data_IF_163738974463
#
_entry.id   IF_163738974463
#
_cell.length_a   1.000
_cell.length_b   1.000
_cell.length_c   1.000
_cell.angle_alpha   90.00
_cell.angle_beta   90.00
_cell.angle_gamma   90.00
#
_symmetry.space_group_name_H-M   'P 1'
#
loop_
_entity.id
_entity.type
_entity.pdbx_description
1 polymer ?
#
# COMPACT_ATOMS: atom_id res chain seq x y z
N UNK A 1 -15.18 -5.15 -11.27
CA UNK A 1 -15.71 -6.71 -10.85
C UNK A 1 -15.54 -6.66 -9.77
N UNK A 2 -16.04 -7.84 -9.44
CA UNK A 2 -16.53 -7.90 -7.77
C UNK A 2 -14.89 -8.01 -6.78
N UNK A 3 -14.12 -8.04 -7.54
CA UNK A 3 -12.83 -8.81 -6.76
C UNK A 3 -11.95 -7.27 -6.84
N UNK A 4 -12.24 -5.79 -7.62
CA UNK A 4 -12.08 -4.64 -7.17
C UNK A 4 -12.91 -4.29 -6.13
N UNK A 5 -13.98 -4.38 -5.76
CA UNK A 5 -14.60 -3.93 -4.55
C UNK A 5 -14.44 -4.61 -3.92
N UNK A 6 -13.73 -5.67 -3.45
CA UNK A 6 -12.76 -6.07 -2.35
C UNK A 6 -11.66 -5.59 -2.60
N UNK A 7 -11.08 -5.28 -3.37
CA UNK A 7 -9.72 -3.90 -2.82
C UNK A 7 -9.88 -3.28 -2.73
N UNK A 8 -10.81 -2.40 -2.76
CA UNK A 8 -11.65 -1.33 -2.37
C UNK A 8 -12.07 -0.90 -1.14
N UNK A 9 -12.49 -2.46 -0.36
CA UNK A 9 -12.82 -2.57 1.29
C UNK A 9 -11.52 -3.05 1.71
N UNK A 10 -10.46 -3.37 1.37
CA UNK A 10 -9.59 -3.72 1.93
C UNK A 10 -8.90 -2.12 2.11
N UNK A 11 -8.38 -1.60 1.54
CA UNK A 11 -8.21 -0.16 1.19
C UNK A 11 -8.31 0.28 2.32
N UNK A 12 -10.40 0.73 1.99
CA UNK A 12 -11.24 1.51 3.09
C UNK A 12 -10.48 0.92 4.44
N UNK A 13 -10.93 -0.58 5.19
CA UNK A 13 -10.54 -0.91 6.29
C UNK A 13 -8.98 -0.54 6.79
N UNK A 14 -7.95 -0.69 5.60
CA UNK A 14 -7.01 -0.92 6.22
C UNK A 14 -6.41 0.72 6.45
N UNK A 15 -7.02 1.56 5.75
CA UNK A 15 -6.83 3.03 6.11
C UNK A 15 -8.04 3.92 7.26
N UNK A 16 -9.14 3.28 7.78
CA UNK A 16 -9.75 3.85 8.63
C UNK A 16 -9.92 3.18 9.53
N UNK A 17 -10.22 1.91 9.96
CA UNK A 17 -10.29 1.04 11.37
C UNK A 17 -8.92 0.98 12.28
N UNK A 18 -7.92 1.53 11.74
CA UNK A 18 -6.73 1.69 12.49
C UNK A 18 -6.97 3.26 13.67
N UNK A 19 -7.35 3.69 12.75
CA UNK A 19 -7.59 5.11 13.67
C UNK A 19 -8.60 5.44 14.50
N UNK A 20 -9.85 4.55 14.41
CA UNK A 20 -11.03 4.43 15.24
C UNK A 20 -10.25 3.79 16.65
N UNK A 21 -9.54 2.59 16.24
CA UNK A 21 -8.89 1.46 17.47
C UNK A 21 -8.17 2.63 18.24
N UNK A 22 -7.40 3.52 17.49
CA UNK A 22 -6.48 4.50 18.29
C UNK A 22 -7.22 5.18 19.46
N UNK A 23 -8.16 5.87 18.51
CA UNK A 23 -9.24 6.74 19.49
C UNK A 23 -10.00 5.94 20.75
N UNK A 24 -9.98 4.38 20.84
CA UNK A 24 -10.59 3.63 21.99
C UNK A 24 -12.25 3.21 21.30
N UNK A 25 -12.26 3.07 20.09
CA UNK A 25 -13.78 2.41 19.62
C UNK A 25 -13.40 1.08 19.04
N UNK A 26 -14.35 0.18 20.15
CA UNK A 26 -14.57 -1.08 19.61
C UNK A 26 -14.80 -1.41 18.19
N UNK A 27 -14.42 -1.91 17.21
CA UNK A 27 -14.63 -2.75 16.18
C UNK A 27 -15.09 -3.71 16.63
N UNK A 28 -16.79 -3.83 15.80
CA UNK A 28 -17.27 -4.96 15.56
C UNK A 28 -17.69 -5.65 14.25
N UNK A 29 -17.36 -6.36 13.69
CA UNK A 29 -18.19 -6.80 12.34
C UNK A 29 -19.23 -7.84 12.81
N UNK A 30 -20.11 -7.31 12.14
CA UNK A 30 -21.75 -7.44 11.91
C UNK A 30 -21.07 -8.38 10.81
N UNK A 31 -21.53 -10.07 10.68
CA UNK A 31 -21.38 -10.93 9.39
C UNK A 31 -23.11 -11.54 9.16
N UNK A 32 -23.52 -11.20 9.78
CA UNK A 32 -24.76 -12.08 10.08
C UNK A 32 -25.89 -11.73 8.72
N UNK A 33 -25.94 -12.59 8.15
CA UNK A 33 -26.56 -12.97 6.51
C UNK A 33 -24.98 -12.11 5.49
N UNK A 34 -25.57 -11.88 4.22
CA UNK A 34 -24.31 -11.70 3.13
C UNK A 34 -24.58 -13.17 1.89
N UNK A 35 -23.64 -12.64 0.86
CA UNK A 35 -22.96 -13.71 0.26
C UNK A 35 -22.28 -14.77 1.30
N UNK A 36 -22.48 -16.02 0.96
CA UNK A 36 -21.59 -16.73 1.55
C UNK A 36 -19.74 -17.55 0.69
N UNK A 37 -20.10 -16.36 -0.71
CA UNK A 37 -18.59 -16.07 -1.27
C UNK A 37 -17.97 -15.00 -0.50
N UNK A 38 -18.46 -14.09 0.21
CA UNK A 38 -17.78 -13.07 0.77
C UNK A 38 -17.76 -13.22 2.43
N UNK A 39 -18.29 -13.62 3.17
CA UNK A 39 -18.41 -14.25 4.51
C UNK A 39 -16.75 -14.64 4.97
N UNK A 40 -16.53 -15.86 3.84
CA UNK A 40 -15.45 -16.59 4.60
C UNK A 40 -13.71 -15.08 4.43
N UNK A 41 -14.15 -14.11 3.31
CA UNK A 41 -13.23 -13.03 3.20
C UNK A 41 -13.62 -12.34 4.37
N UNK A 42 -14.60 -11.58 4.53
CA UNK A 42 -14.94 -10.79 5.83
C UNK A 42 -14.48 -11.20 7.12
N UNK A 43 -14.62 -12.39 7.28
CA UNK A 43 -14.27 -13.42 8.58
C UNK A 43 -12.15 -13.15 8.69
N UNK A 44 -11.46 -13.04 7.37
CA UNK A 44 -10.87 -13.09 7.38
C UNK A 44 -10.14 -11.80 7.39
N UNK A 45 -10.62 -10.84 6.70
CA UNK A 45 -10.05 -9.31 7.55
C UNK A 45 -10.50 -8.94 8.56
N UNK A 46 -11.62 -9.40 9.72
CA UNK A 46 -12.05 -9.20 10.90
C UNK A 46 -11.33 -9.86 11.51
N UNK A 47 -10.60 -10.84 11.52
CA UNK A 47 -9.44 -11.35 12.48
C UNK A 47 -8.16 -10.40 12.29
N UNK A 48 -7.99 -9.51 11.17
CA UNK A 48 -7.05 -8.74 10.92
C UNK A 48 -7.58 -7.26 11.93
N UNK A 49 -8.39 -7.01 11.52
CA UNK A 49 -8.82 -5.14 11.80
C UNK A 49 -10.41 -5.36 13.06
N UNK A 50 -10.79 -6.35 13.11
CA UNK A 50 -12.56 -6.03 14.16
C UNK A 50 -12.00 -6.61 15.57
N UNK A 51 -11.78 -6.28 16.51
CA UNK A 51 -11.98 -6.41 17.68
C UNK A 51 -12.86 -7.73 18.28
N UNK A 52 -13.93 -7.60 17.41
CA UNK A 52 -15.19 -8.85 17.79
C UNK A 52 -16.07 -8.78 16.16
N UNK A 53 -15.93 -10.15 16.16
CA UNK A 53 -17.44 -10.49 15.30
C UNK A 53 -18.45 -10.95 15.39
N UNK A 54 -19.67 -10.69 14.89
CA UNK A 54 -20.69 -11.10 15.86
C UNK A 54 -21.43 -11.78 14.80
N UNK A 55 -22.60 -12.77 14.93
CA UNK A 55 -23.41 -13.55 13.86
C UNK A 55 -24.76 -13.62 14.75
N UNK A 56 -25.55 -13.37 14.01
CA UNK A 56 -27.15 -14.02 14.79
C UNK A 56 -27.54 -14.97 14.03
N UNK A 57 -27.78 -16.13 14.77
CA UNK A 57 -28.41 -17.38 13.84
C UNK A 57 -29.83 -17.23 13.62
N UNK A 58 -30.10 -18.06 12.29
CA UNK A 58 -31.32 -17.55 11.91
C UNK A 58 -32.52 -18.46 12.25
N UNK A 59 -32.35 -19.45 12.90
CA UNK A 59 -33.22 -20.51 13.54
C UNK A 59 -33.42 -20.56 15.23
N UNK A 60 -32.50 -19.41 16.02
CA UNK A 60 -32.99 -19.09 17.23
C UNK A 60 -32.83 -17.78 17.64
N UNK A 61 -32.34 -17.01 17.02
CA UNK A 61 -32.23 -15.21 16.92
C UNK A 61 -30.96 -15.34 18.51
N UNK A 62 -29.87 -16.21 18.31
CA UNK A 62 -28.91 -16.26 19.32
C UNK A 62 -27.51 -15.61 18.81
N UNK A 63 -27.24 -14.67 19.92
CA UNK A 63 -25.71 -13.71 19.33
C UNK A 63 -24.89 -14.44 19.56
N UNK A 64 -24.29 -14.81 18.15
CA UNK A 64 -22.82 -15.40 18.45
C UNK A 64 -21.75 -14.91 18.92
N UNK A 65 -20.72 -14.65 19.65
CA UNK A 65 -19.93 -13.97 19.52
C UNK A 65 -18.54 -14.02 19.55
N UNK A 66 -17.78 -13.60 18.52
CA UNK A 66 -16.50 -14.41 18.03
C UNK A 66 -15.13 -12.80 18.71
N UNK A 67 -14.57 -13.66 19.80
CA UNK A 67 -13.45 -12.66 20.22
C UNK A 67 -12.31 -12.65 19.00
N UNK A 68 -11.70 -11.59 18.55
CA UNK A 68 -10.61 -11.32 17.83
C UNK A 68 -9.70 -12.59 18.01
N UNK A 69 -9.09 -13.98 17.39
CA UNK A 69 -7.93 -14.25 17.40
C UNK A 69 -6.26 -13.68 17.41
N UNK A 70 -5.68 -13.87 18.00
CA UNK A 70 -4.18 -13.18 18.19
C UNK A 70 -3.96 -13.41 17.11
N UNK A 71 -4.33 -13.12 15.58
CA UNK A 71 -2.97 -14.07 14.39
C UNK A 71 -2.84 -12.57 14.43
N UNK A 72 -1.82 -13.33 13.49
CA UNK A 72 -0.89 -11.96 12.77
C UNK A 72 -0.28 -12.54 10.94
N UNK A 73 -0.55 -11.66 9.94
CA UNK A 73 0.12 -11.94 8.25
C UNK A 73 1.34 -11.88 9.00
N UNK A 74 2.21 -12.79 8.97
CA UNK A 74 3.74 -12.95 8.11
C UNK A 74 4.18 -13.11 6.84
N UNK A 75 3.73 -11.61 6.68
CA UNK A 75 3.54 -11.53 5.30
C UNK A 75 4.48 -10.41 5.08
N UNK A 76 5.56 -10.17 5.71
CA UNK A 76 6.72 -8.82 5.89
C UNK A 76 7.83 -9.36 4.87
N UNK A 77 8.13 -10.68 5.08
CA UNK A 77 9.08 -11.68 4.43
C UNK A 77 8.75 -11.67 2.84
N UNK A 78 7.44 -11.91 2.38
CA UNK A 78 7.64 -11.43 1.28
C UNK A 78 7.25 -10.17 0.02
N UNK A 79 6.97 -8.96 1.18
CA UNK A 79 6.91 -8.17 0.18
C UNK A 79 8.42 -7.67 0.70
N UNK A 80 9.35 -7.84 1.54
CA UNK A 80 10.76 -7.62 1.12
C UNK A 80 11.35 -8.29 0.19
N UNK A 81 11.15 -9.83 -0.28
CA UNK A 81 12.00 -10.58 -1.16
C UNK A 81 10.94 -10.02 -2.62
N UNK A 82 10.29 -9.57 -3.06
CA UNK A 82 9.43 -9.28 -3.59
C UNK A 82 9.06 -7.51 -4.05
N UNK A 83 9.80 -6.82 -3.44
CA UNK A 83 9.59 -5.15 -3.28
C UNK A 83 9.55 -4.51 -4.32
N UNK A 84 10.88 -5.04 -5.42
CA UNK A 84 10.96 -4.56 -6.38
C UNK A 84 9.46 -4.78 -8.01
N UNK A 85 8.36 -5.92 -7.22
CA UNK A 85 7.59 -6.29 -8.46
C UNK A 85 6.21 -5.63 -7.91
N UNK A 86 5.98 -5.77 -6.30
CA UNK A 86 4.53 -5.25 -5.70
C UNK A 86 5.03 -3.80 -5.54
N UNK A 87 5.38 -3.57 -5.11
CA UNK A 87 5.47 -1.88 -5.17
C UNK A 87 5.58 -1.51 -6.72
N UNK A 88 5.67 -1.20 -7.90
CA UNK A 88 5.49 -0.92 -9.45
C UNK A 88 3.84 -1.43 -9.65
N UNK A 89 3.36 -2.70 -9.12
CA UNK A 89 1.97 -3.21 -9.49
C UNK A 89 1.12 -2.48 -8.16
N UNK A 90 1.19 -1.98 -7.25
CA UNK A 90 0.69 -1.67 -5.98
C UNK A 90 0.28 -0.11 -6.75
N UNK A 91 1.31 0.69 -7.18
CA UNK A 91 1.36 2.17 -7.91
C UNK A 91 0.68 2.11 -9.34
N UNK A 92 0.32 1.25 -9.81
CA UNK A 92 -0.38 0.97 -11.58
C UNK A 92 0.67 1.53 -12.35
N UNK A 93 2.18 0.84 -11.97
CA UNK A 93 2.81 1.74 -13.06
C UNK A 93 3.61 -0.09 -13.56
N UNK A 94 4.22 0.07 -14.38
CA UNK A 94 4.57 -0.91 -15.79
C UNK A 94 5.61 -1.71 -14.87
N UNK A 95 5.61 -2.79 -15.33
CA UNK A 95 5.82 -4.27 -14.31
C UNK A 95 7.02 -4.90 -15.66
N UNK A 96 7.77 -5.98 -15.49
CA UNK A 96 7.77 -7.08 -15.92
C UNK A 96 7.07 -8.27 -15.94
N UNK A 97 6.37 -9.03 -16.87
CA UNK A 97 5.28 -9.93 -16.08
C UNK A 97 6.37 -11.56 -15.81
N UNK A 98 7.44 -11.52 -15.95
CA UNK A 98 8.23 -13.00 -15.86
C UNK A 98 8.26 -12.47 -14.69
N UNK A 99 8.82 -11.05 -14.28
CA UNK A 99 8.79 -11.34 -12.34
C UNK A 99 7.44 -11.17 -11.42
N UNK A 100 6.70 -10.88 -12.50
CA UNK A 100 5.14 -11.47 -11.48
C UNK A 100 5.08 -12.66 -11.60
N UNK A 101 5.55 -13.69 -12.24
CA UNK A 101 5.05 -14.96 -12.23
C UNK A 101 5.94 -16.18 -11.13
N UNK A 102 6.87 -15.34 -10.51
CA UNK A 102 7.46 -15.28 -9.85
C UNK A 102 6.81 -14.85 -7.72
N UNK A 103 5.55 -14.11 -7.87
CA UNK A 103 4.76 -13.78 -7.30
C UNK A 103 4.23 -15.22 -6.50
N UNK A 104 3.71 -15.24 -5.12
CA UNK A 104 2.72 -16.44 -4.60
C UNK A 104 1.23 -15.74 -5.31
N UNK A 105 0.87 -16.91 -5.99
CA UNK A 105 -0.60 -17.03 -6.88
C UNK A 105 -1.67 -15.79 -6.09
N UNK A 106 -1.65 -16.06 -4.78
CA UNK A 106 -2.64 -15.19 -3.67
C UNK A 106 -2.31 -13.82 -3.79
N UNK A 107 -1.54 -12.91 -4.29
CA UNK A 107 -1.01 -11.78 -4.27
C UNK A 107 -1.62 -11.26 -5.39
N UNK A 108 -1.37 -11.93 -6.54
CA UNK A 108 -2.00 -11.68 -8.28
C UNK A 108 -3.24 -11.99 -8.56
N UNK A 109 -3.86 -10.74 -9.22
CA UNK A 109 -4.91 -11.21 -9.68
C UNK A 109 -4.76 -10.70 -11.05
N UNK A 110 -5.30 -11.91 -11.71
CA UNK A 110 -4.86 -12.45 -13.14
C UNK A 110 -6.38 -11.95 -13.82
N UNK A 111 -6.33 -10.76 -15.07
CA UNK A 111 -7.68 -10.50 -15.82
C UNK A 111 -6.89 -10.11 -17.02
N UNK A 112 -6.97 -11.62 -18.05
CA UNK A 112 -6.52 -11.57 -19.17
C UNK A 112 -5.48 -10.90 -19.40
N UNK A 113 -5.23 -10.11 -20.01
CA UNK A 113 -3.79 -9.59 -20.32
C UNK A 113 -3.60 -9.01 -18.96
N UNK A 114 -4.35 -8.31 -18.07
CA UNK A 114 -3.59 -7.86 -17.21
C UNK A 114 -3.37 -7.99 -16.11
N UNK A 115 -2.50 -7.45 -15.49
CA UNK A 115 -2.12 -8.40 -14.00
C UNK A 115 -2.09 -6.79 -12.87
N UNK A 116 -2.79 -7.36 -11.86
CA UNK A 116 -3.04 -6.08 -9.99
C UNK A 116 -2.40 -7.15 -9.38
N UNK A 117 -2.31 -5.95 -8.17
CA UNK A 117 -2.31 -6.98 -6.88
C UNK A 117 -3.84 -7.75 -6.56
N UNK A 118 -3.79 -8.82 -6.22
CA UNK A 118 -5.03 -9.36 -5.36
C UNK A 118 -5.48 -8.49 -4.42
N UNK A 119 -6.72 -8.34 -3.75
CA UNK A 119 -7.28 -8.33 -2.45
C UNK A 119 -5.97 -8.19 -1.04
N UNK A 120 -5.67 -9.80 -1.04
CA UNK A 120 -4.54 -9.72 -0.24
C UNK A 120 -3.38 -9.30 -0.46
N UNK A 121 -2.61 -9.23 -1.80
CA UNK A 121 -1.29 -8.39 -2.13
C UNK A 121 -1.28 -7.14 -1.58
N UNK A 122 -2.59 -6.48 -2.18
CA UNK A 122 -2.95 -4.94 -1.57
C UNK A 122 -2.63 -4.93 0.01
N UNK A 123 -3.74 -5.69 0.57
CA UNK A 123 -3.41 -6.03 2.26
C UNK A 123 -2.20 -6.22 2.83
N UNK A 124 -1.53 -6.81 2.48
CA UNK A 124 0.12 -6.86 2.60
C UNK A 124 0.82 -6.02 2.51
N UNK A 125 0.64 -5.11 1.49
CA UNK A 125 1.37 -3.95 1.43
C UNK A 125 1.26 -2.76 1.60
N UNK A 126 -0.48 -2.86 2.09
CA UNK A 126 -0.71 -1.43 2.84
C UNK A 126 0.35 -2.24 4.25
N UNK A 127 -0.11 -2.81 5.04
CA UNK A 127 0.35 -2.96 5.93
C UNK A 127 1.74 -2.86 6.26
N UNK A 128 2.92 -3.59 5.34
CA UNK A 128 4.28 -3.59 5.48
C UNK A 128 5.04 -2.77 4.87
N UNK A 129 4.60 -1.93 4.22
CA UNK A 129 5.30 -0.17 3.19
C UNK A 129 5.91 0.55 3.76
N UNK A 130 5.40 1.15 5.08
CA UNK A 130 5.73 2.07 5.62
C UNK A 130 7.07 1.49 6.83
N UNK A 131 6.89 0.15 7.00
CA UNK A 131 8.18 -0.22 7.80
C UNK A 131 9.09 -0.61 6.96
N UNK A 132 8.66 -1.28 6.28
CA UNK A 132 9.82 -1.19 4.74
C UNK A 132 10.58 -0.02 4.47
N UNK A 133 9.41 0.94 4.19
CA UNK A 133 9.95 2.16 3.59
C UNK A 133 10.75 3.16 4.79
N UNK A 134 10.99 2.73 5.85
CA UNK A 134 11.64 3.58 6.91
C UNK A 134 12.81 3.05 7.09
N UNK A 135 13.13 1.65 6.74
CA UNK A 135 14.56 1.00 7.01
C UNK A 135 15.69 1.58 5.95
N UNK A 136 15.32 2.15 5.26
CA UNK A 136 16.33 3.15 4.00
C UNK A 136 15.39 3.35 2.43
N UNK A 137 16.23 3.99 1.66
CA UNK A 137 15.53 4.48 0.71
C UNK A 137 16.31 3.18 -0.74
N UNK A 138 15.09 2.62 -0.88
CA UNK A 138 14.52 1.47 -1.94
C UNK A 138 15.11 2.08 -3.28
N UNK A 139 15.25 1.40 -4.23
CA UNK A 139 15.46 2.05 -5.57
C UNK A 139 14.20 2.21 -6.23
N UNK A 140 14.22 3.00 -7.46
CA UNK A 140 12.66 3.69 -8.01
C UNK A 140 11.97 2.43 -8.37
N UNK A 141 10.56 2.73 -8.15
CA UNK A 141 9.73 1.53 -9.07
C UNK A 141 9.67 1.43 -10.44
N UNK A 142 10.68 2.43 -11.07
CA UNK A 142 10.63 2.16 -12.74
C UNK A 142 11.88 2.32 -13.15
N UNK A 143 12.34 1.77 -14.57
CA UNK A 143 13.66 2.25 -14.91
C UNK A 143 13.86 4.03 -15.22
N UNK A 144 13.13 4.24 -15.98
CA UNK A 144 12.89 5.57 -16.15
C UNK A 144 13.53 6.72 -14.95
N UNK A 145 13.78 6.39 -13.90
CA UNK A 145 14.34 7.17 -12.33
C UNK A 145 15.50 6.44 -11.93
N UNK A 146 16.19 7.40 -12.24
CA UNK A 146 17.97 7.11 -11.72
C UNK A 146 18.38 8.35 -11.14
N UNK A 147 19.12 7.67 -10.12
CA UNK A 147 19.85 8.44 -8.85
C UNK A 147 20.99 8.69 -9.13
N UNK A 148 21.62 9.37 -8.65
CA UNK A 148 23.45 10.68 -9.02
C UNK A 148 23.72 9.77 -7.56
N UNK A 149 25.23 9.64 -7.64
CA UNK A 149 25.95 9.72 -6.61
C UNK A 149 25.71 10.64 -5.62
N UNK A 150 25.69 11.81 -6.12
CA UNK A 150 25.31 13.07 -5.18
C UNK A 150 23.86 12.98 -4.43
N UNK A 151 23.24 12.68 -5.12
CA UNK A 151 21.77 12.19 -4.41
C UNK A 151 21.96 11.56 -3.32
N UNK A 152 22.58 10.53 -3.62
CA UNK A 152 22.55 8.75 -2.62
C UNK A 152 23.33 9.36 -1.82
N UNK A 153 24.25 10.22 -1.52
CA UNK A 153 25.28 10.69 -0.61
C UNK A 153 24.09 11.69 0.31
N UNK A 154 23.85 12.58 -0.59
CA UNK A 154 22.65 13.52 0.34
C UNK A 154 21.74 12.52 0.99
N UNK A 155 21.35 12.13 0.67
CA UNK A 155 20.25 11.02 1.72
C UNK A 155 20.43 10.28 2.90
N UNK A 156 22.17 9.84 2.45
CA UNK A 156 22.75 9.21 3.83
C UNK A 156 22.31 9.10 5.29
N UNK A 157 22.06 8.46 5.96
CA UNK A 157 21.61 9.02 7.13
C UNK A 157 21.03 9.33 8.14
N UNK A 158 19.44 9.81 6.71
CA UNK A 158 18.43 10.49 7.04
C UNK A 158 17.62 9.24 8.01
N UNK A 159 16.51 9.98 9.19
CA UNK A 159 15.80 9.37 10.29
C UNK A 159 14.87 8.21 9.18
N UNK A 160 14.41 7.74 9.69
CA UNK A 160 13.34 6.24 9.38
C UNK A 160 11.93 6.96 9.14
N UNK A 161 11.61 8.09 9.74
CA UNK A 161 10.48 8.87 8.93
C UNK A 161 11.02 9.27 7.67
N UNK A 162 11.91 10.37 7.30
CA UNK A 162 12.65 10.66 6.28
C UNK A 162 12.25 9.82 5.57
N UNK A 163 13.10 8.98 5.12
CA UNK A 163 13.20 7.51 4.48
C UNK A 163 12.17 7.06 3.97
N UNK A 164 10.65 7.18 4.82
CA UNK A 164 9.33 6.91 4.45
C UNK A 164 8.78 7.70 3.77
N UNK A 165 8.95 8.45 4.24
CA UNK A 165 8.64 10.13 3.12
C UNK A 165 9.16 10.11 1.83
N UNK A 166 10.54 9.86 1.55
CA UNK A 166 11.48 10.50 0.57
C UNK A 166 10.91 9.08 -0.26
N UNK A 167 10.67 7.91 0.18
CA UNK A 167 10.25 6.77 -0.66
C UNK A 167 8.83 6.67 -1.29
N UNK A 168 7.81 7.74 -0.66
CA UNK A 168 6.24 7.86 -0.49
C UNK A 168 6.63 8.92 -1.76
N UNK A 169 7.62 10.24 -1.86
CA UNK A 169 7.26 11.01 -2.68
C UNK A 169 8.10 10.56 -4.17
N UNK A 170 9.28 9.49 -4.35
CA UNK A 170 9.34 8.93 -5.54
C UNK A 170 8.39 8.34 -5.85
N UNK A 171 7.48 7.44 -5.13
CA UNK A 171 6.18 6.59 -6.02
C UNK A 171 5.57 7.72 -6.46
N UNK A 172 5.59 9.07 -5.66
CA UNK A 172 4.43 9.64 -6.32
C UNK A 172 4.91 10.36 -7.62
N UNK A 173 6.65 10.71 -7.79
CA UNK A 173 7.01 11.05 -8.34
C UNK A 173 6.88 10.19 -10.35
N UNK A 174 7.02 9.14 -9.86
CA UNK A 174 7.08 7.65 -11.30
C UNK A 174 5.80 7.88 -11.49
N UNK A 175 4.17 7.73 -10.64
CA UNK A 175 3.12 8.24 -10.96
C UNK A 175 2.99 9.46 -11.78
N UNK A 176 3.34 10.35 -11.59
CA UNK A 176 3.69 11.70 -12.15
C UNK A 176 4.05 11.01 -13.77
N UNK A 177 5.68 11.30 -13.64
CA UNK A 177 5.87 10.72 -15.05
C UNK A 177 5.59 9.54 -16.01
N UNK A 178 4.92 8.71 -15.37
CA UNK A 178 3.84 7.26 -15.84
C UNK A 178 2.93 8.43 -16.88
N UNK A 179 2.19 8.80 -15.81
CA UNK A 179 0.88 9.92 -16.42
C UNK A 179 1.18 10.58 -17.26
N UNK A 180 2.66 10.74 -18.01
CA UNK A 180 3.01 11.79 -18.98
C UNK A 180 2.87 13.00 -18.48
N UNK A 181 2.60 13.68 -16.76
CA UNK A 181 3.35 15.15 -16.27
C UNK A 181 1.50 15.36 -16.20
N UNK A 182 0.45 14.31 -16.62
CA UNK A 182 -0.89 15.33 -16.20
C UNK A 182 -1.23 15.13 -15.04
N UNK A 183 -1.05 14.44 -13.88
CA UNK A 183 -1.18 14.70 -12.61
C UNK A 183 -0.18 14.79 -11.79
N UNK A 184 -0.23 16.16 -11.07
CA UNK A 184 0.93 17.24 -10.32
C UNK A 184 0.30 16.96 -8.88
N UNK A 185 0.07 16.12 -7.72
CA UNK A 185 -0.75 16.46 -6.64
C UNK A 185 0.13 16.97 -5.84
N UNK A 186 -0.27 18.03 -5.46
CA UNK A 186 0.49 19.29 -4.75
C UNK A 186 0.98 18.66 -3.69
N UNK A 187 0.88 17.30 -3.30
CA UNK A 187 1.58 17.00 -1.99
C UNK A 187 3.22 16.52 -2.82
N UNK A 188 3.08 16.30 -4.17
CA UNK A 188 4.52 16.60 -4.96
C UNK A 188 5.03 17.57 -5.10
N UNK A 189 4.25 18.64 -5.76
CA UNK A 189 4.44 19.97 -6.38
C UNK A 189 5.58 19.89 -7.53
N UNK A 190 5.94 19.17 -8.34
CA UNK A 190 6.84 19.43 -9.15
C UNK A 190 6.80 20.74 -9.63
N UNK A 191 7.61 21.40 -9.88
CA UNK A 191 7.97 23.24 -10.23
C UNK A 191 9.10 22.91 -11.63
N UNK A 192 8.90 24.08 -12.26
CA UNK A 192 10.10 23.80 -13.20
C UNK A 192 10.82 25.24 -12.61
N UNK A 193 12.23 25.02 -12.41
CA UNK A 193 13.40 25.64 -12.14
C UNK A 193 13.14 27.35 -12.94
N UNK A 194 13.03 28.46 -12.55
CA UNK A 194 13.36 29.67 -13.90
C UNK A 194 15.26 29.42 -13.68
N UNK A 195 15.84 29.19 -13.25
CA UNK A 195 17.47 29.23 -13.85
C UNK A 195 17.88 27.66 -13.30
N UNK A 196 18.66 27.21 -13.93
CA UNK A 196 18.88 25.81 -13.90
C UNK A 196 20.16 26.00 -12.16
N UNK A 197 19.60 24.79 -10.95
CA UNK A 197 20.45 25.32 -9.95
C UNK A 197 21.24 23.76 -10.14
N UNK A 198 22.68 23.44 -9.19
CA UNK A 198 22.90 22.48 -9.05
C UNK A 198 23.54 21.59 -10.13
N UNK A 199 24.17 21.55 -10.98
CA UNK A 199 24.62 20.79 -11.67
C UNK A 199 23.67 20.58 -12.72
N UNK A 200 22.72 21.73 -13.50
CA UNK A 200 21.75 21.66 -14.67
C UNK A 200 20.41 21.08 -14.29
N UNK A 201 19.78 20.81 -12.98
CA UNK A 201 18.83 20.75 -12.53
C UNK A 201 17.52 22.12 -13.11
N UNK A 202 16.66 20.74 -13.62
CA UNK A 202 15.56 21.67 -14.57
C UNK A 202 14.20 22.12 -13.83
N UNK A 203 14.21 20.88 -12.88
CA UNK A 203 12.46 20.75 -12.03
C UNK A 203 12.95 20.86 -10.28
N UNK A 204 11.97 20.76 -9.43
CA UNK A 204 12.11 20.35 -8.18
C UNK A 204 10.82 20.04 -7.87
N UNK A 205 11.15 18.99 -6.40
CA UNK A 205 9.58 18.77 -6.09
C UNK A 205 10.03 18.52 -4.79
N UNK A 206 8.91 18.76 -3.94
CA UNK A 206 8.86 18.72 -2.32
C UNK A 206 9.25 17.36 -1.58
N UNK A 207 10.05 16.60 -1.26
CA UNK A 207 10.44 15.32 -0.22
C UNK A 207 9.67 15.72 1.18
N UNK A 208 9.55 16.57 1.71
CA UNK A 208 8.60 16.83 2.75
C UNK A 208 8.80 18.22 3.25
N UNK A 209 7.76 18.74 3.78
CA UNK A 209 7.82 19.81 4.36
C UNK A 209 8.30 19.88 5.89
N UNK A 210 9.36 20.72 6.38
CA UNK A 210 9.94 21.10 7.47
C UNK A 210 8.64 21.37 8.56
N UNK A 211 7.55 20.75 8.83
CA UNK A 211 7.12 22.50 10.19
C UNK A 211 8.23 22.93 11.25
N UNK A 212 8.06 24.25 10.58
CA UNK A 212 8.66 24.81 11.57
C UNK A 212 7.99 25.48 12.83
#
# INVERSE_FOLDING_TARGET
SFQLALSELVKWVSETLPAYQQQQYKVIFNLTGGFKSIQGFMQALAMLYADETIYIFESNNDLLRLPRLPVRLDGEQVVRDHLSVLRPLALDLPYSRAAIDALPETLVLRLDEERSLSPWGKLLWQQYKATIYREGFHPAPTDNIQFTETFQRSIAGLSPDRYERLNQQIDKLAQYLHANRLNNPKSLDVKALHVPRHGGCTHEFDAWHDQN
#
